data_IF_714660552192
#
_entry.id   IF_714660552192
#
_cell.length_a   1.000
_cell.length_b   1.000
_cell.length_c   1.000
_cell.angle_alpha   90.00
_cell.angle_beta   90.00
_cell.angle_gamma   90.00
#
_symmetry.space_group_name_H-M   'P 1'
#
loop_
_entity.id
_entity.type
_entity.pdbx_description
1 polymer ?
#
# COMPACT_ATOMS: atom_id res chain seq x y z
N UNK A 1 -23.83 -32.06 38.65
CA UNK A 1 -24.47 -31.81 37.75
C UNK A 1 -24.20 -30.43 36.46
N UNK A 2 -24.15 -30.86 35.38
CA UNK A 2 -24.03 -32.42 34.49
C UNK A 2 -23.39 -31.50 32.85
N UNK A 3 -23.05 -32.57 32.14
CA UNK A 3 -22.23 -31.82 30.79
C UNK A 3 -23.39 -32.05 29.85
N UNK A 4 -23.94 -31.37 28.74
CA UNK A 4 -24.68 -31.99 27.82
C UNK A 4 -23.98 -31.61 26.63
N UNK A 5 -24.07 -33.28 26.41
CA UNK A 5 -23.67 -34.25 25.19
C UNK A 5 -23.14 -34.03 23.88
N UNK A 6 -22.29 -34.45 23.68
CA UNK A 6 -21.17 -34.73 22.40
C UNK A 6 -21.98 -34.57 21.09
N UNK A 7 -21.46 -33.60 19.99
CA UNK A 7 -22.13 -34.09 18.75
C UNK A 7 -21.24 -35.37 17.42
N UNK A 8 -21.72 -36.13 17.63
CA UNK A 8 -21.52 -37.05 16.96
C UNK A 8 -21.74 -36.85 14.96
N UNK A 9 -20.62 -36.61 14.31
CA UNK A 9 -20.78 -36.65 12.86
C UNK A 9 -21.23 -37.92 12.36
N UNK A 10 -21.73 -37.50 11.30
CA UNK A 10 -22.10 -39.35 10.47
C UNK A 10 -20.94 -39.89 9.68
N UNK A 11 -20.77 -40.71 9.02
CA UNK A 11 -19.89 -41.83 8.52
C UNK A 11 -20.06 -41.49 6.63
N UNK A 12 -18.96 -41.63 6.83
CA UNK A 12 -18.62 -41.34 5.31
C UNK A 12 -19.15 -42.66 4.24
N UNK A 13 -19.76 -42.41 3.06
CA UNK A 13 -20.32 -43.17 2.08
C UNK A 13 -18.90 -44.21 1.19
N UNK A 14 -18.98 -45.07 0.91
CA UNK A 14 -17.75 -46.03 0.20
C UNK A 14 -18.35 -46.00 -1.03
N UNK A 15 -17.38 -45.22 -2.55
CA UNK A 15 -17.45 -45.56 -3.40
C UNK A 15 -16.44 -46.23 -4.07
N UNK A 16 -16.87 -47.70 -4.16
CA UNK A 16 -16.01 -48.33 -5.03
C UNK A 16 -16.61 -48.97 -6.13
N UNK A 17 -16.66 -48.51 -7.32
CA UNK A 17 -16.95 -48.81 -8.62
C UNK A 17 -15.62 -48.72 -9.91
N UNK A 18 -15.31 -49.96 -9.73
CA UNK A 18 -14.59 -50.33 -10.63
C UNK A 18 -15.07 -51.13 -12.04
N UNK A 19 -14.61 -50.83 -13.33
CA UNK A 19 -14.78 -51.54 -14.07
C UNK A 19 -13.63 -51.05 -15.45
N UNK A 20 -12.61 -52.04 -15.46
CA UNK A 20 -11.76 -52.58 -16.44
C UNK A 20 -11.97 -52.83 -18.03
N UNK A 21 -11.70 -53.32 -19.10
CA UNK A 21 -10.12 -53.61 -19.51
C UNK A 21 -10.45 -53.00 -20.75
N UNK A 22 -9.40 -52.80 -21.81
CA UNK A 22 -8.73 -53.52 -22.94
C UNK A 22 -9.52 -52.98 -24.07
N UNK A 23 -8.79 -52.62 -25.05
CA UNK A 23 -8.97 -52.44 -27.03
C UNK A 23 -7.82 -52.81 -27.69
N UNK A 24 -7.47 -53.72 -27.65
CA UNK A 24 -6.53 -54.47 -29.05
C UNK A 24 -6.37 -53.77 -30.26
N UNK A 25 -4.60 -54.07 -30.47
CA UNK A 25 -4.35 -52.68 -31.41
C UNK A 25 -4.77 -53.10 -32.63
N UNK A 26 -3.64 -52.51 -33.93
CA UNK A 26 -3.60 -52.68 -35.07
C UNK A 26 -2.61 -51.30 -35.48
N UNK A 27 -1.53 -52.27 -36.73
CA UNK A 27 -0.56 -51.14 -37.02
C UNK A 27 -0.92 -50.91 -38.56
N UNK A 28 -1.36 -49.45 -38.52
CA UNK A 28 -2.10 -48.42 -39.47
C UNK A 28 -1.34 -47.20 -39.57
N UNK A 29 -0.51 -47.50 -41.04
CA UNK A 29 0.00 -46.48 -41.82
C UNK A 29 0.43 -45.13 -41.07
N UNK A 30 1.77 -44.55 -41.29
CA UNK A 30 1.95 -43.27 -41.60
C UNK A 30 1.29 -42.09 -42.35
N UNK A 31 0.17 -41.52 -42.18
CA UNK A 31 -0.47 -40.32 -42.17
C UNK A 31 0.65 -39.39 -42.37
N UNK A 32 1.60 -38.83 -43.37
CA UNK A 32 2.16 -37.53 -43.64
C UNK A 32 1.11 -37.02 -43.97
N UNK A 33 0.33 -35.77 -43.09
CA UNK A 33 0.31 -34.30 -43.83
C UNK A 33 -0.36 -33.32 -42.73
N UNK A 34 0.18 -32.62 -41.83
CA UNK A 34 0.05 -32.12 -40.46
C UNK A 34 0.37 -31.01 -39.48
N UNK A 35 1.87 -32.00 -39.86
CA UNK A 35 2.74 -31.74 -38.37
C UNK A 35 3.37 -30.37 -38.78
N UNK A 36 3.46 -29.65 -40.07
CA UNK A 36 4.23 -28.45 -40.34
C UNK A 36 3.28 -26.95 -39.77
N UNK A 37 2.20 -26.84 -39.25
CA UNK A 37 1.61 -25.89 -38.86
C UNK A 37 1.49 -25.68 -37.58
N UNK A 38 1.65 -26.82 -36.38
CA UNK A 38 1.82 -26.85 -35.06
C UNK A 38 3.57 -26.48 -34.86
N UNK A 39 4.29 -27.05 -35.68
CA UNK A 39 5.78 -26.63 -35.58
C UNK A 39 6.05 -25.02 -35.70
N UNK A 40 4.66 -24.50 -36.76
CA UNK A 40 5.17 -22.64 -37.14
C UNK A 40 4.46 -22.50 -35.40
N UNK A 41 3.10 -22.94 -35.36
CA UNK A 41 2.61 -22.24 -33.64
C UNK A 41 3.56 -22.50 -32.57
N UNK A 42 4.39 -23.31 -32.54
CA UNK A 42 5.25 -23.75 -30.91
C UNK A 42 5.81 -22.27 -31.64
N UNK A 43 6.59 -22.53 -32.23
CA UNK A 43 7.98 -21.49 -32.50
C UNK A 43 7.49 -19.86 -33.15
N UNK A 44 6.15 -20.11 -33.00
CA UNK A 44 5.34 -18.20 -33.18
C UNK A 44 5.17 -17.92 -31.15
N UNK A 45 4.88 -18.75 -30.52
CA UNK A 45 4.64 -18.85 -29.27
C UNK A 45 5.94 -18.78 -28.46
N UNK A 46 7.05 -19.67 -28.77
CA UNK A 46 8.56 -19.14 -28.47
C UNK A 46 8.88 -17.57 -28.75
N UNK A 47 8.90 -17.12 -29.73
CA UNK A 47 9.12 -16.00 -30.28
C UNK A 47 8.10 -14.67 -29.54
N UNK A 48 7.18 -15.09 -29.20
CA UNK A 48 6.51 -14.22 -28.41
C UNK A 48 7.44 -13.66 -26.93
N UNK A 49 7.57 -15.11 -26.32
CA UNK A 49 7.99 -15.30 -24.79
C UNK A 49 9.78 -14.61 -24.87
N UNK A 50 10.18 -14.63 -25.84
CA UNK A 50 11.87 -13.92 -26.42
C UNK A 50 11.84 -12.97 -26.34
N UNK A 51 10.52 -11.96 -27.14
CA UNK A 51 10.35 -10.68 -26.95
C UNK A 51 9.45 -9.91 -25.35
N UNK A 52 8.79 -10.94 -24.68
CA UNK A 52 8.74 -10.36 -23.94
C UNK A 52 9.15 -10.24 -22.83
N UNK A 53 10.46 -11.50 -22.68
CA UNK A 53 11.52 -11.65 -21.58
C UNK A 53 12.46 -10.22 -22.19
N UNK A 54 12.86 -9.93 -22.98
CA UNK A 54 13.75 -8.71 -23.51
C UNK A 54 13.36 -7.93 -22.88
N UNK A 55 11.86 -7.27 -23.25
CA UNK A 55 11.08 -6.15 -22.74
C UNK A 55 11.38 -5.67 -21.47
N UNK A 56 11.14 -7.06 -20.44
CA UNK A 56 10.94 -7.24 -19.31
C UNK A 56 12.20 -6.89 -18.45
N UNK A 57 13.64 -7.30 -19.47
CA UNK A 57 15.06 -7.18 -19.45
C UNK A 57 15.23 -5.82 -19.16
N UNK A 58 15.30 -4.94 -20.37
CA UNK A 58 15.04 -3.92 -20.57
C UNK A 58 14.18 -2.63 -19.09
N UNK A 59 13.20 -2.95 -18.96
CA UNK A 59 12.69 -2.41 -17.92
C UNK A 59 13.23 -2.15 -16.50
N UNK A 60 13.63 -3.85 -16.58
CA UNK A 60 14.99 -4.00 -15.13
C UNK A 60 15.84 -3.03 -15.37
N UNK A 61 16.71 -2.92 -16.58
CA UNK A 61 18.08 -2.57 -16.64
C UNK A 61 17.67 -0.82 -16.39
N UNK A 62 16.74 -0.76 -16.70
CA UNK A 62 16.33 1.70 -16.35
C UNK A 62 16.27 1.63 -15.05
N UNK A 63 15.58 0.89 -14.37
CA UNK A 63 15.31 0.87 -12.95
C UNK A 63 16.88 0.62 -12.00
N UNK A 64 18.06 -0.04 -12.41
CA UNK A 64 19.40 -0.28 -12.05
C UNK A 64 20.23 0.74 -11.82
N UNK A 65 19.79 1.86 -13.33
CA UNK A 65 20.88 3.14 -13.86
C UNK A 65 19.79 3.88 -12.91
N UNK A 66 18.54 4.42 -12.20
CA UNK A 66 18.19 5.10 -11.89
C UNK A 66 18.72 5.33 -10.48
N UNK A 67 18.75 4.15 -9.68
CA UNK A 67 19.39 3.60 -8.69
C UNK A 67 20.29 4.09 -8.23
N UNK A 68 21.77 4.23 -9.28
CA UNK A 68 23.14 4.23 -9.39
C UNK A 68 23.20 5.43 -9.67
N UNK A 69 22.15 6.62 -10.35
CA UNK A 69 22.17 7.73 -10.54
C UNK A 69 21.76 8.71 -9.09
N UNK A 70 20.94 7.99 -7.99
CA UNK A 70 21.14 8.56 -6.79
C UNK A 70 21.99 8.22 -6.20
N UNK A 71 23.07 7.60 -5.95
CA UNK A 71 23.81 7.13 -5.19
C UNK A 71 25.41 7.75 -5.65
N UNK A 72 25.15 8.35 -6.54
CA UNK A 72 26.38 9.45 -7.62
C UNK A 72 25.80 10.63 -7.22
N UNK A 73 24.68 11.07 -6.78
CA UNK A 73 24.13 12.15 -6.20
C UNK A 73 24.64 12.59 -4.86
N UNK A 74 24.78 11.65 -4.03
CA UNK A 74 24.93 11.48 -2.70
C UNK A 74 26.27 11.04 -2.32
N UNK A 75 27.23 11.00 -3.49
CA UNK A 75 28.55 10.98 -3.17
C UNK A 75 29.58 12.06 -3.98
N UNK A 76 29.00 12.74 -4.07
CA UNK A 76 29.93 14.62 -4.10
C UNK A 76 29.25 15.65 -3.15
N UNK A 77 30.17 15.28 -1.85
CA UNK A 77 30.44 16.15 -1.47
C UNK A 77 31.44 17.52 -1.44
N UNK A 78 31.20 18.42 -2.11
CA UNK A 78 31.95 19.92 -2.65
C UNK A 78 31.50 20.34 -2.18
N UNK A 79 31.79 21.40 -0.76
CA UNK A 79 31.59 22.29 -0.41
C UNK A 79 32.14 22.82 0.73
N UNK A 80 33.33 22.03 1.56
CA UNK A 80 33.69 22.71 2.73
C UNK A 80 34.11 23.94 2.70
N UNK A 81 33.57 25.41 3.24
CA UNK A 81 33.56 26.11 3.23
C UNK A 81 33.26 27.73 3.77
N UNK A 82 32.98 27.51 5.32
CA UNK A 82 32.90 28.96 5.62
C UNK A 82 32.83 28.81 7.26
N UNK A 83 33.83 28.96 8.05
CA UNK A 83 33.83 28.69 9.71
C UNK A 83 33.25 31.05 9.88
N UNK A 84 32.11 30.67 10.79
CA UNK A 84 31.32 32.00 11.70
C UNK A 84 32.67 31.98 12.32
N UNK A 85 33.38 33.28 12.92
CA UNK A 85 34.16 33.77 13.53
C UNK A 85 32.97 34.89 14.63
N UNK A 86 32.74 34.75 15.89
CA UNK A 86 32.45 35.23 17.08
C UNK A 86 33.37 36.46 17.40
N UNK A 87 33.79 37.87 17.71
CA UNK A 87 32.60 37.83 19.26
C UNK A 87 32.63 39.15 19.10
N UNK A 88 32.21 39.68 20.72
CA UNK A 88 30.88 39.43 21.87
C UNK A 88 30.38 41.39 21.56
N UNK A 89 29.25 42.04 22.34
CA UNK A 89 29.29 43.02 23.28
C UNK A 89 27.97 43.35 23.75
N UNK A 90 27.92 43.74 25.12
CA UNK A 90 26.37 43.88 26.37
C UNK A 90 26.00 45.11 25.85
N UNK A 91 24.73 45.14 26.05
CA UNK A 91 24.06 46.60 26.84
C UNK A 91 22.58 46.79 26.62
N UNK A 92 21.65 46.86 27.31
CA UNK A 92 20.63 47.39 27.41
C UNK A 92 20.32 47.96 27.32
N UNK A 93 18.65 48.95 26.91
CA UNK A 93 17.77 49.64 27.49
C UNK A 93 16.24 49.10 27.28
N UNK A 94 15.14 49.13 27.89
CA UNK A 94 13.75 49.19 27.73
C UNK A 94 13.04 49.87 26.44
N UNK A 95 12.57 49.02 26.21
CA UNK A 95 11.11 50.04 25.09
C UNK A 95 9.83 49.65 25.38
N UNK A 96 9.40 50.05 26.51
CA UNK A 96 7.63 49.73 26.09
C UNK A 96 7.40 49.55 25.28
N UNK A 97 6.52 48.58 24.41
CA UNK A 97 5.70 48.64 23.57
C UNK A 97 4.21 47.67 23.77
N UNK A 98 3.43 48.52 24.64
CA UNK A 98 2.04 47.99 24.13
C UNK A 98 1.72 48.44 22.61
N UNK A 99 1.55 47.22 21.62
CA UNK A 99 0.54 46.71 20.70
C UNK A 99 -0.25 45.66 20.95
N UNK A 100 -1.64 45.77 21.05
CA UNK A 100 -2.48 44.84 21.22
C UNK A 100 -2.49 44.29 19.34
N UNK A 101 -1.81 43.09 19.44
CA UNK A 101 -1.26 42.58 18.33
C UNK A 101 -2.82 41.39 18.78
N UNK A 102 -3.41 41.35 17.29
CA UNK A 102 -4.97 40.61 17.54
C UNK A 102 -4.10 39.15 17.31
N UNK A 103 -4.82 38.93 19.03
CA UNK A 103 -4.75 36.89 19.41
C UNK A 103 -4.81 36.70 18.19
N UNK A 104 -3.19 35.60 17.82
CA UNK A 104 -3.64 34.41 16.78
C UNK A 104 -4.99 33.72 17.00
N UNK A 105 -6.22 33.71 15.70
CA UNK A 105 -7.06 33.03 16.08
C UNK A 105 -6.87 31.62 15.55
N UNK A 106 -6.39 30.65 16.91
CA UNK A 106 -6.23 29.40 16.96
C UNK A 106 -7.54 28.84 16.45
N UNK A 107 -7.72 28.98 15.09
CA UNK A 107 -8.91 28.28 14.56
C UNK A 107 -8.37 26.88 14.50
N UNK A 108 -9.19 25.75 15.51
CA UNK A 108 -8.82 24.35 15.65
C UNK A 108 -9.23 23.85 14.67
N UNK A 109 -9.83 24.52 13.19
CA UNK A 109 -10.25 23.84 12.02
C UNK A 109 -9.65 23.06 11.36
N UNK A 110 -9.74 22.46 10.59
CA UNK A 110 -9.15 21.44 9.74
C UNK A 110 -8.78 22.46 8.24
N UNK A 111 -7.31 22.39 7.97
CA UNK A 111 -6.99 23.28 7.07
C UNK A 111 -7.50 23.10 5.93
N UNK A 112 -8.13 23.80 4.78
CA UNK A 112 -8.37 23.35 3.45
C UNK A 112 -7.33 23.29 2.78
N UNK A 113 -7.67 21.97 1.94
CA UNK A 113 -6.83 21.37 0.89
C UNK A 113 -6.96 21.46 -0.16
N UNK A 114 -6.19 22.54 -1.03
CA UNK A 114 -6.95 23.05 -2.04
C UNK A 114 -5.08 23.18 -3.26
N UNK A 115 -5.29 23.09 -4.42
CA UNK A 115 -4.33 23.85 -5.27
C UNK A 115 -2.91 24.29 -5.10
N UNK A 116 -3.10 25.44 -4.22
CA UNK A 116 -1.90 26.12 -3.79
C UNK A 116 -1.76 25.00 -2.57
N UNK A 117 -2.31 24.90 -1.82
CA UNK A 117 -1.28 23.44 -0.78
C UNK A 117 -0.21 23.25 -1.17
N UNK A 118 0.98 23.40 -0.26
CA UNK A 118 2.18 22.80 -0.75
C UNK A 118 2.50 21.73 0.22
N UNK A 119 2.51 20.64 -0.54
CA UNK A 119 2.77 18.95 0.14
C UNK A 119 4.46 18.99 -0.12
N UNK A 120 4.72 18.32 0.96
CA UNK A 120 5.86 18.11 0.91
C UNK A 120 6.14 16.25 1.39
N UNK A 121 6.98 15.59 0.64
CA UNK A 121 7.06 14.54 0.27
C UNK A 121 8.20 13.78 1.74
N UNK A 122 7.30 13.11 2.87
CA UNK A 122 7.81 12.57 3.45
C UNK A 122 8.40 11.21 3.46
N UNK A 123 7.74 10.20 2.57
CA UNK A 123 8.63 9.12 2.41
C UNK A 123 7.61 8.35 1.13
N UNK A 124 8.47 7.82 -0.05
CA UNK A 124 8.02 7.21 -1.54
C UNK A 124 8.22 5.71 -1.13
N UNK A 125 7.11 5.06 -1.76
CA UNK A 125 6.93 3.54 -1.78
C UNK A 125 7.85 2.03 -1.02
N UNK A 126 7.10 2.60 0.21
CA UNK A 126 7.75 1.75 1.63
C UNK A 126 6.64 0.78 1.36
N UNK A 127 7.15 -0.41 1.23
CA UNK A 127 6.54 -2.03 1.26
C UNK A 127 6.03 -2.25 2.95
N UNK A 128 4.85 -2.31 3.26
CA UNK A 128 3.65 -2.76 4.29
C UNK A 128 3.49 -4.47 3.61
N UNK A 129 3.73 -5.37 4.80
CA UNK A 129 3.11 -6.93 4.42
C UNK A 129 2.39 -6.95 5.78
N UNK A 130 1.17 -7.37 5.03
CA UNK A 130 0.06 -7.75 6.72
C UNK A 130 0.64 -9.58 6.30
N UNK A 131 1.21 -9.82 7.16
CA UNK A 131 1.26 -11.21 7.02
C UNK A 131 -0.24 -12.09 7.21
N UNK A 132 0.08 -13.49 6.83
CA UNK A 132 -1.12 -14.38 6.81
C UNK A 132 -1.07 -14.70 8.47
N UNK A 133 -1.33 -14.02 9.63
CA UNK A 133 -1.53 -14.66 11.24
C UNK A 133 -2.60 -15.78 11.23
N UNK A 134 -1.89 -16.04 12.11
CA UNK A 134 -2.13 -17.21 12.91
C UNK A 134 -3.70 -18.03 12.65
N UNK A 135 -4.58 -17.08 12.88
CA UNK A 135 -5.88 -17.12 12.55
C UNK A 135 -6.76 -16.19 12.07
N UNK A 136 -7.92 -17.16 11.19
CA UNK A 136 -9.16 -16.09 10.43
C UNK A 136 -9.68 -15.22 12.18
N UNK A 137 -10.44 -14.27 11.52
CA UNK A 137 -10.73 -12.92 12.54
C UNK A 137 -9.47 -12.08 13.68
N UNK A 138 -8.17 -12.37 12.94
CA UNK A 138 -7.39 -11.35 13.58
C UNK A 138 -6.96 -10.30 12.71
N UNK A 139 -7.05 -9.17 13.57
CA UNK A 139 -7.02 -7.46 13.49
C UNK A 139 -5.41 -7.16 13.11
N UNK A 140 -5.10 -6.80 11.97
CA UNK A 140 -3.51 -6.21 11.93
C UNK A 140 -3.84 -4.54 11.99
N UNK A 141 -3.55 -4.22 12.91
CA UNK A 141 -3.22 -2.59 12.80
C UNK A 141 -2.14 -2.18 12.01
N UNK A 142 -2.11 -0.80 11.33
CA UNK A 142 -1.49 -0.32 9.94
C UNK A 142 -1.49 1.29 10.64
N UNK A 143 -0.10 2.02 10.77
CA UNK A 143 0.29 2.98 11.39
C UNK A 143 0.73 3.73 9.48
N UNK A 144 0.34 4.62 9.13
CA UNK A 144 0.43 5.46 8.54
C UNK A 144 1.58 6.74 8.61
N UNK A 145 1.48 7.16 9.70
CA UNK A 145 2.43 8.38 10.12
C UNK A 145 3.78 8.09 9.77
N UNK A 146 4.27 6.54 10.91
CA UNK A 146 4.86 5.99 10.32
C UNK A 146 4.42 4.66 9.65
N UNK A 147 5.54 4.52 8.19
CA UNK A 147 4.57 3.46 7.63
C UNK A 147 4.72 1.73 8.17
N UNK A 148 4.45 1.28 9.18
CA UNK A 148 4.80 0.23 10.03
C UNK A 148 3.45 -0.97 10.13
N UNK A 149 3.35 -1.89 10.33
CA UNK A 149 2.32 -3.41 10.71
C UNK A 149 2.68 -3.87 11.50
N UNK A 150 1.67 -4.35 12.25
CA UNK A 150 1.32 -5.09 13.80
C UNK A 150 1.62 -3.97 14.57
N UNK A 151 1.02 -2.63 13.98
CA UNK A 151 0.94 -1.53 15.62
C UNK A 151 -0.04 -2.24 17.13
N UNK A 152 -0.18 -1.00 17.71
CA UNK A 152 -1.12 -0.57 18.56
C UNK A 152 -2.40 0.19 17.82
N UNK A 153 -3.54 0.10 18.21
CA UNK A 153 -4.62 0.09 17.67
C UNK A 153 -5.16 1.89 17.64
N UNK A 154 -4.27 2.37 18.70
CA UNK A 154 -4.47 3.98 19.15
C UNK A 154 -3.68 5.13 18.51
N UNK A 155 -2.68 3.89 17.51
CA UNK A 155 -2.06 4.93 17.12
C UNK A 155 -1.66 4.40 15.03
N UNK A 156 -2.70 3.81 14.71
CA UNK A 156 -3.08 3.00 13.48
C UNK A 156 -4.18 3.73 12.94
N UNK A 157 -4.14 4.05 11.45
CA UNK A 157 -5.26 4.31 10.73
C UNK A 157 -5.68 3.38 10.25
N UNK A 158 -5.37 2.15 9.37
CA UNK A 158 -5.97 1.31 9.05
C UNK A 158 -6.18 -0.17 10.17
N UNK A 159 -7.31 -0.77 10.43
CA UNK A 159 -7.56 -2.12 10.27
C UNK A 159 -7.50 -3.40 9.48
N UNK A 160 -6.71 -4.04 9.59
CA UNK A 160 -6.80 -5.23 8.34
C UNK A 160 -7.47 -6.38 9.12
N UNK A 161 -8.44 -6.52 8.30
CA UNK A 161 -8.71 -7.83 8.63
C UNK A 161 -9.06 -9.16 7.96
N UNK A 162 -9.26 -10.35 7.89
CA UNK A 162 -9.27 -11.67 7.50
C UNK A 162 -10.61 -12.43 8.08
N UNK A 163 -11.56 -12.11 7.15
CA UNK A 163 -12.93 -13.33 7.61
C UNK A 163 -12.48 -14.52 6.97
N UNK A 164 -13.29 -15.16 8.48
CA UNK A 164 -13.01 -16.69 8.06
C UNK A 164 -13.60 -17.52 7.11
N UNK A 165 -13.13 -18.34 6.11
CA UNK A 165 -13.41 -19.03 4.94
C UNK A 165 -12.93 -18.22 4.15
N UNK A 166 -13.50 -18.21 3.11
CA UNK A 166 -13.42 -17.67 1.36
C UNK A 166 -13.76 -16.53 1.19
N UNK A 167 -13.81 -15.78 2.28
CA UNK A 167 -13.92 -14.02 1.74
C UNK A 167 -12.51 -13.55 2.05
N UNK A 168 -12.77 -12.36 0.79
CA UNK A 168 -11.59 -11.72 0.77
C UNK A 168 -11.27 -11.16 2.03
N UNK A 169 -10.06 -10.51 1.97
CA UNK A 169 -8.97 -9.71 3.43
C UNK A 169 -9.85 -8.30 2.31
N UNK A 170 -10.09 -7.26 3.83
CA UNK A 170 -10.50 -5.76 4.13
C UNK A 170 -9.74 -4.76 4.50
N UNK A 171 -9.86 -4.26 4.53
CA UNK A 171 -9.66 -2.97 5.85
C UNK A 171 -10.78 -2.09 6.12
N UNK A 172 -10.70 -1.84 7.67
CA UNK A 172 -11.25 -0.14 8.07
C UNK A 172 -10.34 0.78 8.61
N UNK A 173 -10.97 1.79 8.50
CA UNK A 173 -10.46 3.14 8.97
C UNK A 173 -10.76 2.89 10.41
N UNK A 174 -10.10 3.68 11.36
CA UNK A 174 -9.90 2.96 12.59
C UNK A 174 -10.14 4.54 13.08
N UNK A 175 -10.24 5.76 13.05
CA UNK A 175 -11.11 6.68 13.16
C UNK A 175 -11.79 7.24 12.26
N UNK A 176 -12.62 8.21 12.84
CA UNK A 176 -13.29 9.21 12.45
C UNK A 176 -12.48 10.49 11.57
N UNK A 177 -11.55 10.75 12.48
CA UNK A 177 -11.19 11.95 11.88
C UNK A 177 -9.43 11.46 10.50
N UNK A 178 -9.59 10.06 10.23
CA UNK A 178 -9.14 9.57 8.93
C UNK A 178 -10.20 9.47 7.73
N UNK A 179 -9.77 10.58 6.99
CA UNK A 179 -10.80 10.07 5.62
C UNK A 179 -9.93 9.25 4.65
N UNK A 180 -10.85 8.78 3.61
CA UNK A 180 -10.00 7.76 2.32
C UNK A 180 -11.14 8.24 1.24
N UNK A 181 -10.29 7.82 -0.05
CA UNK A 181 -10.87 7.40 -1.08
C UNK A 181 -10.08 6.79 -2.18
N UNK A 182 -10.96 5.67 -3.06
CA UNK A 182 -10.19 5.14 -4.03
C UNK A 182 -10.17 5.61 -5.45
N UNK A 183 -8.42 5.34 -5.74
CA UNK A 183 -8.55 6.18 -7.10
C UNK A 183 -8.18 4.88 -7.80
N UNK A 184 -7.75 5.50 -9.43
CA UNK A 184 -7.64 4.20 -10.47
C UNK A 184 -6.10 4.02 -10.88
N UNK A 185 -5.37 4.95 -10.15
CA UNK A 185 -3.87 5.02 -10.22
C UNK A 185 -2.81 5.55 -9.56
N UNK A 186 -1.77 4.83 -9.40
CA UNK A 186 -0.68 5.21 -8.30
C UNK A 186 0.15 6.64 -8.61
N UNK A 187 -0.60 7.02 -9.91
CA UNK A 187 0.56 8.24 -10.28
C UNK A 187 -0.34 9.79 -9.92
N UNK A 188 -1.35 9.52 -9.08
CA UNK A 188 -1.93 10.81 -8.55
C UNK A 188 -1.17 11.63 -8.07
N UNK A 189 -1.48 13.02 -8.34
CA UNK A 189 -0.77 13.81 -7.13
C UNK A 189 -1.15 14.15 -5.69
N UNK A 190 -0.61 14.31 -4.97
CA UNK A 190 -1.43 14.84 -3.89
C UNK A 190 -2.22 15.91 -3.49
N UNK A 191 -2.83 17.12 -4.64
CA UNK A 191 -3.62 17.48 -4.78
C UNK A 191 -5.08 16.66 -5.25
N UNK A 192 -4.72 15.72 -6.31
CA UNK A 192 -6.05 15.55 -6.46
C UNK A 192 -6.61 13.82 -5.82
N UNK A 193 -5.40 13.27 -4.91
CA UNK A 193 -6.10 12.55 -3.72
C UNK A 193 -6.45 13.34 -2.85
N UNK A 194 -6.57 14.52 -2.33
CA UNK A 194 -7.14 15.16 -1.47
C UNK A 194 -8.36 15.66 -2.19
N UNK A 195 -8.66 15.87 -3.30
CA UNK A 195 -9.52 16.16 -4.04
C UNK A 195 -10.60 14.89 -4.02
N UNK A 196 -9.99 13.88 -4.59
CA UNK A 196 -10.67 12.42 -4.50
C UNK A 196 -11.29 12.27 -3.03
N UNK A 197 -10.74 12.12 -2.19
CA UNK A 197 -11.02 12.02 -0.69
C UNK A 197 -12.00 13.27 -0.14
N UNK A 198 -12.24 14.26 -0.58
CA UNK A 198 -13.24 15.49 -0.81
C UNK A 198 -14.78 15.04 -1.47
N UNK A 199 -14.32 14.78 -2.71
CA UNK A 199 -15.64 14.75 -3.61
C UNK A 199 -16.22 13.28 -3.75
N UNK A 200 -15.39 11.98 -3.19
CA UNK A 200 -15.63 10.81 -2.91
C UNK A 200 -15.03 9.85 -2.00
N UNK A 201 -15.32 10.41 -0.96
CA UNK A 201 -15.23 9.70 0.32
C UNK A 201 -15.80 8.36 0.24
N UNK A 202 -14.79 6.87 0.64
CA UNK A 202 -15.17 5.96 1.57
C UNK A 202 -15.58 5.91 2.15
N UNK A 203 -17.29 5.48 3.13
CA UNK A 203 -17.83 5.98 3.92
C UNK A 203 -16.90 4.48 4.61
N UNK A 204 -16.75 4.62 5.65
CA UNK A 204 -16.28 3.37 6.97
C UNK A 204 -17.11 1.67 6.60
N UNK A 205 -17.11 1.77 5.34
CA UNK A 205 -17.73 -0.26 5.16
C UNK A 205 -16.43 -0.43 5.21
N UNK A 206 -16.13 -1.96 5.11
CA UNK A 206 -15.72 -3.09 5.46
C UNK A 206 -15.16 -2.68 3.82
N UNK A 207 -13.43 -2.37 3.58
CA UNK A 207 -13.07 -2.28 2.03
C UNK A 207 -12.58 -3.26 1.47
N UNK A 208 -13.03 -4.20 0.85
CA UNK A 208 -12.64 -5.31 -0.05
C UNK A 208 -11.13 -5.00 -0.78
N UNK A 209 -9.93 -6.04 0.06
CA UNK A 209 -8.71 -5.77 -0.91
C UNK A 209 -8.50 -6.74 -2.19
N UNK A 210 -8.13 -5.79 -3.14
CA UNK A 210 -7.95 -6.62 -4.18
C UNK A 210 -6.15 -5.93 -4.74
N UNK A 211 -5.52 -6.41 -5.57
CA UNK A 211 -4.56 -6.21 -6.27
C UNK A 211 -4.81 -5.40 -7.41
N UNK A 212 -3.98 -4.10 -7.27
CA UNK A 212 -4.16 -3.14 -8.55
C UNK A 212 -5.17 -2.15 -7.25
N UNK A 213 -5.50 -2.12 -6.43
CA UNK A 213 -6.46 -0.99 -5.88
C UNK A 213 -5.48 0.21 -5.38
N UNK A 214 -5.76 1.14 -5.42
CA UNK A 214 -5.11 2.44 -5.21
C UNK A 214 -6.73 3.31 -3.86
N UNK A 215 -5.73 3.86 -3.04
CA UNK A 215 -6.53 4.20 -1.84
C UNK A 215 -5.62 5.92 -1.32
N UNK A 216 -6.03 6.70 -1.63
CA UNK A 216 -5.85 8.54 -0.88
C UNK A 216 -6.66 8.24 0.61
N UNK A 217 -5.50 8.38 1.55
CA UNK A 217 -5.46 8.65 2.60
C UNK A 217 -5.47 9.56 3.36
N UNK A 218 -6.03 10.48 4.61
CA UNK A 218 -5.51 11.35 5.12
C UNK A 218 -5.47 10.42 6.98
N UNK A 219 -4.19 11.11 7.33
CA UNK A 219 -3.86 10.43 8.94
C UNK A 219 -4.54 11.21 10.05
N UNK A 220 -5.11 10.98 10.78
CA UNK A 220 -5.41 11.53 12.02
C UNK A 220 -4.71 12.93 12.41
N UNK A 221 -5.56 13.74 12.07
CA UNK A 221 -5.53 15.33 12.36
C UNK A 221 -5.64 15.92 14.35
N UNK A 222 -6.15 14.42 14.83
CA UNK A 222 -5.98 14.89 16.36
C UNK A 222 -4.84 14.57 16.58
N UNK A 223 -4.23 13.29 16.42
CA UNK A 223 -3.20 12.53 16.73
C UNK A 223 -1.91 13.57 15.99
N UNK A 224 -2.33 14.02 14.84
CA UNK A 224 -0.92 15.30 14.61
C UNK A 224 -0.44 16.16 15.26
N UNK A 225 -1.76 16.48 15.93
CA UNK A 225 -1.97 17.98 16.80
C UNK A 225 -1.18 17.84 18.42
N UNK A 226 -1.65 16.44 18.72
CA UNK A 226 -1.29 16.21 20.21
C UNK A 226 0.07 15.36 20.31
N UNK A 227 0.72 14.96 19.29
CA UNK A 227 2.00 13.73 18.85
C UNK A 227 2.81 14.50 18.69
N UNK A 228 3.01 16.11 18.13
CA UNK A 228 3.76 16.82 17.75
C UNK A 228 4.09 16.08 16.21
N UNK A 229 3.52 15.64 15.79
CA UNK A 229 3.62 14.79 14.53
C UNK A 229 3.26 15.79 13.19
N UNK A 230 3.35 15.65 11.99
CA UNK A 230 3.01 16.15 10.96
C UNK A 230 1.36 15.46 10.19
N UNK A 231 0.50 15.82 10.11
CA UNK A 231 -1.24 15.40 9.27
C UNK A 231 -0.51 14.78 8.09
N UNK A 232 -0.74 13.84 7.41
CA UNK A 232 -0.41 13.43 6.46
C UNK A 232 -1.11 13.24 5.55
N UNK A 233 -0.95 12.88 3.98
CA UNK A 233 -1.71 12.81 2.76
C UNK A 233 -1.01 11.06 2.21
N UNK A 234 -1.46 9.72 2.52
CA UNK A 234 -0.85 8.53 2.24
C UNK A 234 -1.54 8.22 0.43
N UNK A 235 -0.74 7.48 -0.43
CA UNK A 235 -1.26 6.98 -1.44
C UNK A 235 -1.02 5.90 -0.93
N UNK A 236 -1.84 4.73 -0.80
CA UNK A 236 -1.94 3.31 -0.93
C UNK A 236 -1.81 2.32 -1.67
N UNK A 237 -1.10 1.62 -2.88
CA UNK A 237 -1.83 0.53 -3.42
C UNK A 237 -1.47 -0.64 -3.08
N UNK A 238 -2.59 -1.52 -3.58
CA UNK A 238 -2.73 -2.86 -2.61
C UNK A 238 -1.55 -3.51 -4.06
N UNK A 239 -0.48 -4.36 -3.67
CA UNK A 239 0.17 -4.68 -4.84
C UNK A 239 0.13 -6.65 -4.85
N UNK A 240 -0.01 -7.00 -3.17
CA UNK A 240 -0.05 -8.15 -4.01
C UNK A 240 -1.59 -8.74 -2.84
N UNK A 241 -2.41 -10.06 -3.07
CA UNK A 241 -3.26 -10.34 -1.75
C UNK A 241 -2.98 -11.81 -2.52
N UNK A 242 -1.78 -12.96 -2.46
CA UNK A 242 -2.00 -13.85 -2.37
C UNK A 242 -2.72 -15.16 -1.75
N UNK A 243 -3.17 -16.11 -2.24
CA UNK A 243 -4.05 -16.95 -1.44
C UNK A 243 -3.45 -17.61 0.03
N UNK A 244 -2.16 -16.91 0.64
CA UNK A 244 -2.42 -17.48 1.77
C UNK A 244 -3.39 -16.29 2.58
N UNK A 245 -3.74 -15.35 2.09
CA UNK A 245 -4.29 -14.02 3.01
C UNK A 245 -3.67 -12.98 3.30
N UNK A 246 -2.13 -13.65 2.90
CA UNK A 246 -1.51 -12.30 3.55
C UNK A 246 -1.68 -11.18 2.38
N UNK A 247 -1.44 -9.76 2.75
CA UNK A 247 -1.32 -8.40 1.73
C UNK A 247 -0.49 -7.67 1.92
N UNK A 248 0.38 -6.93 0.77
CA UNK A 248 1.37 -6.41 0.20
C UNK A 248 0.53 -5.39 -0.31
N UNK A 249 1.53 -3.94 0.42
CA UNK A 249 0.98 -2.38 0.20
C UNK A 249 2.27 -1.72 -0.46
N UNK A 250 2.16 -0.98 -0.72
CA UNK A 250 3.29 -0.09 -1.32
C UNK A 250 2.26 1.48 -0.83
N UNK A 251 2.93 2.03 0.08
CA UNK A 251 2.54 3.41 0.68
C UNK A 251 4.03 4.69 0.54
N UNK A 252 2.98 5.86 -0.35
CA UNK A 252 3.89 6.62 -0.36
C UNK A 252 3.27 8.36 0.45
N UNK A 253 3.93 9.22 1.09
CA UNK A 253 3.23 9.67 1.49
C UNK A 253 3.80 11.29 1.63
N UNK A 254 2.99 12.45 1.93
CA UNK A 254 3.15 13.99 2.03
C UNK A 254 2.41 14.48 3.16
N UNK A 255 3.63 15.44 3.65
CA UNK A 255 3.05 16.37 4.88
C UNK A 255 2.01 17.20 4.15
N UNK A 256 0.87 17.21 5.33
CA UNK A 256 0.24 18.37 4.56
C UNK A 256 0.56 19.12 5.67
N UNK A 257 0.66 20.38 5.48
CA UNK A 257 0.71 22.16 5.77
C UNK A 257 0.28 22.48 7.41
N UNK A 258 0.53 22.41 8.32
CA UNK A 258 -0.62 23.07 9.24
C UNK A 258 -0.82 24.02 9.43
#
# INVERSE_FOLDING_TARGET
MSIPDSFVPPPAAPNDGATDPSSTGGPGRPARSGAGLLAVAVAGVALVLALVSALLSWRAADRANEALDKLSAVASPAGVGAAPSQPPTSGPPAAEQTTDAPAPTESGAVPELNKQTRYEVRYTAQTLRVPAGSGCSDSVYIDLDEPRVQTESGVAELEFRRPCGTGSPYFNLTSDDVDAGEVSSDKVTPYDCADQIRTSPIAGEEQALRSGQVYCITTSIEAARSSANTWKLVLLSVTATPKDGSVTFTASAWNIPA
#
